data_IF_740888222484
#
_entry.id   IF_740888222484
#
_cell.length_a   1.000
_cell.length_b   1.000
_cell.length_c   1.000
_cell.angle_alpha   90.00
_cell.angle_beta   90.00
_cell.angle_gamma   90.00
#
_symmetry.space_group_name_H-M   'P 1'
#
loop_
_entity.id
_entity.type
_entity.pdbx_description
1 polymer ?
#
# COMPACT_ATOMS: atom_id res chain seq x y z
N UNK A 1 -7.63 -8.91 3.61
CA UNK A 1 -7.49 -7.98 4.88
C UNK A 1 -6.53 -8.32 5.54
N UNK A 2 -7.41 -9.72 6.77
CA UNK A 2 -5.79 -9.64 7.76
C UNK A 2 -4.86 -10.24 7.67
N UNK A 3 -4.59 -10.61 6.77
CA UNK A 3 -3.03 -11.28 6.43
C UNK A 3 -2.69 -9.96 5.90
N UNK A 4 -2.72 -9.42 5.26
CA UNK A 4 -2.12 -8.08 4.87
C UNK A 4 -2.37 -6.94 5.70
N UNK A 5 -3.35 -6.88 6.74
CA UNK A 5 -3.22 -5.63 7.46
C UNK A 5 -2.05 -6.11 8.56
N UNK A 6 -1.82 -7.47 9.31
CA UNK A 6 -0.75 -8.15 9.99
C UNK A 6 0.88 -7.93 9.47
N UNK A 7 1.04 -8.02 8.06
CA UNK A 7 2.52 -7.59 7.15
C UNK A 7 2.71 -6.60 7.61
N UNK A 8 1.06 -5.55 6.86
CA UNK A 8 1.65 -3.83 6.61
C UNK A 8 1.82 -3.31 8.26
N UNK A 9 1.07 -3.72 8.94
CA UNK A 9 2.11 -3.67 10.65
C UNK A 9 3.33 -3.81 10.72
N UNK A 10 3.78 -4.57 10.52
CA UNK A 10 4.86 -5.19 10.34
C UNK A 10 6.07 -4.73 9.70
N UNK A 11 5.73 -4.32 8.71
CA UNK A 11 6.85 -3.74 7.32
C UNK A 11 6.11 -2.34 7.70
N UNK A 12 5.44 -1.84 7.82
CA UNK A 12 5.43 -0.36 7.90
C UNK A 12 5.11 0.06 6.31
N UNK A 13 4.47 -0.70 5.63
CA UNK A 13 4.15 -0.47 4.24
C UNK A 13 3.46 -1.19 3.30
N UNK A 14 2.45 -0.71 2.78
CA UNK A 14 1.75 -1.14 1.83
C UNK A 14 2.00 -1.66 0.84
N UNK A 15 3.07 -0.98 0.07
CA UNK A 15 3.72 -0.89 -1.39
C UNK A 15 4.24 -2.32 -0.73
N UNK A 16 5.29 -3.04 0.04
CA UNK A 16 5.98 -4.17 0.33
C UNK A 16 4.59 -5.01 0.60
N UNK A 17 3.98 -5.16 0.90
CA UNK A 17 2.80 -5.92 1.61
C UNK A 17 1.75 -6.34 0.39
N UNK A 18 1.60 -5.51 -0.75
CA UNK A 18 1.26 -5.94 -1.92
C UNK A 18 2.03 -6.83 -2.90
N UNK A 19 3.37 -6.40 -3.03
CA UNK A 19 4.42 -7.36 -3.61
C UNK A 19 4.82 -8.42 -3.01
N UNK A 20 4.62 -9.00 -2.28
CA UNK A 20 4.78 -10.00 -1.31
C UNK A 20 3.19 -10.89 -1.21
N UNK A 21 3.19 -10.89 0.06
CA UNK A 21 1.95 -11.72 0.03
C UNK A 21 0.44 -11.36 -0.88
N UNK A 22 0.58 -10.10 -1.42
CA UNK A 22 -0.55 -9.55 -2.21
C UNK A 22 -0.75 -10.23 -3.48
N UNK A 23 0.34 -10.50 -4.49
CA UNK A 23 0.58 -11.47 -5.40
C UNK A 23 0.32 -12.74 -5.37
N UNK A 24 0.72 -13.35 -3.91
CA UNK A 24 0.47 -14.58 -3.78
C UNK A 24 -1.14 -14.67 -3.44
N UNK A 25 -2.08 -13.82 -2.72
CA UNK A 25 -3.37 -13.86 -2.43
C UNK A 25 -3.99 -13.56 -3.76
N UNK A 26 -3.41 -12.87 -4.72
CA UNK A 26 -3.90 -12.82 -6.39
C UNK A 26 -4.11 -14.00 -7.00
N UNK A 27 -2.73 -14.76 -7.23
CA UNK A 27 -3.00 -15.96 -8.06
C UNK A 27 -4.11 -16.97 -7.24
N UNK A 28 -4.15 -17.31 -5.61
CA UNK A 28 -4.86 -18.17 -5.25
C UNK A 28 -6.14 -17.57 -5.22
N UNK A 29 -6.72 -16.42 -5.40
CA UNK A 29 -7.52 -16.12 -5.92
C UNK A 29 -8.31 -16.14 -6.84
N UNK A 30 -7.30 -16.38 -7.77
CA UNK A 30 -7.63 -16.75 -9.82
C UNK A 30 -7.70 -18.11 -9.52
N UNK A 31 -6.66 -18.84 -9.63
CA UNK A 31 -6.85 -20.10 -8.98
C UNK A 31 -8.84 -21.05 -8.81
N UNK A 32 -9.22 -20.11 -7.23
CA UNK A 32 -10.46 -20.42 -6.85
C UNK A 32 -11.46 -19.31 -7.54
N UNK A 33 -11.46 -18.67 -8.70
CA UNK A 33 -11.91 -18.43 -9.21
C UNK A 33 -13.09 -17.05 -8.91
N UNK A 34 -12.25 -16.45 -8.02
CA UNK A 34 -12.67 -15.48 -7.07
C UNK A 34 -12.31 -13.90 -8.05
N UNK A 35 -13.25 -13.18 -8.45
CA UNK A 35 -13.14 -12.00 -8.46
C UNK A 35 -11.45 -11.02 -8.04
N UNK A 36 -11.15 -11.05 -9.30
CA UNK A 36 -9.82 -10.58 -8.88
C UNK A 36 -9.51 -9.01 -8.28
N UNK A 37 -10.63 -7.88 -8.83
CA UNK A 37 -10.80 -6.87 -8.42
C UNK A 37 -11.59 -6.76 -7.17
N UNK A 38 -12.06 -7.65 -6.46
CA UNK A 38 -12.62 -7.86 -4.79
C UNK A 38 -11.26 -8.18 -4.14
N UNK A 39 -10.41 -9.27 -4.52
CA UNK A 39 -9.46 -9.60 -4.14
C UNK A 39 -8.26 -8.70 -3.81
N UNK A 40 -7.53 -7.83 -4.78
CA UNK A 40 -7.01 -6.76 -4.73
C UNK A 40 -7.92 -5.35 -3.80
N UNK A 41 -8.78 -5.52 -3.81
CA UNK A 41 -9.69 -4.46 -2.67
C UNK A 41 -9.27 -4.94 -1.48
N UNK A 42 -9.56 -5.88 -1.49
CA UNK A 42 -9.18 -6.58 0.05
C UNK A 42 -7.83 -6.78 0.63
N UNK A 43 -7.00 -6.95 -0.23
CA UNK A 43 -5.42 -7.30 -0.51
C UNK A 43 -5.48 -5.50 0.06
N UNK A 44 -5.59 -4.44 -0.54
CA UNK A 44 -5.51 -2.88 -0.39
C UNK A 44 -5.62 -2.77 0.74
N UNK A 45 -6.99 -3.06 1.14
CA UNK A 45 -7.87 -2.46 2.22
C UNK A 45 -7.03 -2.74 3.90
N UNK A 46 -6.48 -4.07 4.04
CA UNK A 46 -5.49 -4.44 5.07
C UNK A 46 -4.34 -3.99 4.93
N UNK A 47 -3.59 -3.57 3.49
CA UNK A 47 -2.46 -3.40 3.30
C UNK A 47 -2.45 -1.91 3.88
N UNK A 48 -3.27 -1.12 3.72
CA UNK A 48 -3.33 0.52 3.46
C UNK A 48 -3.91 0.57 5.31
N UNK A 49 -4.48 -0.53 5.80
CA UNK A 49 -5.05 -0.15 7.55
C UNK A 49 -3.36 -0.17 8.14
N UNK A 50 -3.01 -1.55 8.09
CA UNK A 50 -1.45 -2.34 8.88
C UNK A 50 -0.55 -0.65 8.45
N UNK A 51 -0.68 -0.29 7.07
CA UNK A 51 0.63 0.92 6.51
C UNK A 51 0.56 2.25 8.10
N UNK A 52 -0.61 2.44 7.86
CA UNK A 52 -1.12 3.43 8.71
C UNK A 52 -1.41 3.55 10.27
N UNK A 53 -1.16 2.22 10.66
CA UNK A 53 -0.93 2.40 12.10
C UNK A 53 0.34 1.85 12.35
N UNK A 54 1.08 1.56 11.53
CA UNK A 54 2.37 0.80 11.69
C UNK A 54 3.72 2.45 12.15
N UNK A 55 4.32 2.45 13.33
CA UNK A 55 5.01 3.78 13.67
C UNK A 55 6.55 3.47 12.42
N UNK A 56 6.46 2.29 11.44
CA UNK A 56 7.63 2.27 10.66
C UNK A 56 7.04 3.14 9.37
N UNK A 57 5.98 3.24 9.39
CA UNK A 57 5.12 3.64 7.63
C UNK A 57 5.66 5.44 7.74
N UNK A 58 5.95 5.03 6.70
CA UNK A 58 6.77 6.96 6.30
C UNK A 58 5.76 7.72 6.38
N UNK A 59 4.48 7.76 5.55
CA UNK A 59 3.15 8.84 5.86
C UNK A 59 2.62 8.74 7.26
N UNK A 60 2.71 7.39 8.20
CA UNK A 60 2.35 7.76 9.21
C UNK A 60 3.34 8.58 10.28
N UNK A 61 4.89 8.53 10.03
CA UNK A 61 5.77 9.50 10.28
C UNK A 61 5.70 10.82 9.99
N UNK A 62 4.79 11.20 8.56
CA UNK A 62 5.26 12.21 7.62
C UNK A 62 3.96 13.10 8.40
N UNK A 63 2.89 12.96 8.29
CA UNK A 63 1.18 13.35 8.75
C UNK A 63 1.61 14.15 9.87
N UNK A 64 2.29 13.96 11.00
CA UNK A 64 2.29 14.16 12.37
C UNK A 64 3.21 15.28 12.12
N UNK A 65 4.64 14.86 11.61
CA UNK A 65 5.65 16.24 11.29
C UNK A 65 4.95 17.38 10.66
N UNK A 66 3.93 17.51 9.79
CA UNK A 66 3.64 18.61 8.69
C UNK A 66 2.04 19.10 9.79
N UNK A 67 1.57 18.34 10.86
CA UNK A 67 0.64 18.99 11.51
C UNK A 67 0.94 19.10 12.84
N UNK A 68 2.48 19.17 13.15
CA UNK A 68 2.90 19.77 14.63
C UNK A 68 2.75 18.78 15.68
N UNK A 69 2.25 17.35 15.68
CA UNK A 69 1.90 16.66 17.20
C UNK A 69 2.89 15.39 16.88
N UNK A 70 3.40 14.53 18.12
CA UNK A 70 4.08 13.64 18.05
C UNK A 70 3.37 12.01 17.50
N UNK A 71 4.70 11.00 17.16
CA UNK A 71 3.91 10.22 16.16
C UNK A 71 3.24 9.08 16.98
N UNK A 72 3.29 8.99 18.39
CA UNK A 72 2.40 8.45 18.92
C UNK A 72 1.15 8.77 19.98
N UNK A 73 1.31 10.02 19.79
CA UNK A 73 -0.69 10.94 20.10
C UNK A 73 -0.88 10.77 18.46
N UNK A 74 -0.39 11.04 17.57
CA UNK A 74 -0.47 10.87 15.94
C UNK A 74 -1.33 9.05 16.38
N UNK A 75 -0.47 8.31 15.98
CA UNK A 75 -1.38 6.64 16.18
C UNK A 75 -2.47 6.67 16.93
N UNK A 76 -2.15 6.83 18.02
CA UNK A 76 -3.41 6.94 19.51
C UNK A 76 -4.69 7.64 18.68
N UNK A 77 -4.27 8.75 18.10
CA UNK A 77 -5.71 9.31 18.00
C UNK A 77 -6.34 8.55 16.58
N UNK A 78 -5.65 8.64 15.71
CA UNK A 78 -5.87 7.99 14.35
C UNK A 78 -6.61 6.81 14.69
N UNK A 79 -6.44 5.64 15.75
CA UNK A 79 -7.26 4.57 16.00
C UNK A 79 -8.24 4.68 15.76
N UNK A 80 -8.79 6.07 16.92
CA UNK A 80 -9.93 6.42 16.62
C UNK A 80 -11.03 6.53 15.29
N UNK A 81 -10.61 6.54 13.87
CA UNK A 81 -11.37 6.57 13.20
C UNK A 81 -11.24 5.50 12.43
N UNK A 82 -9.79 4.57 12.47
CA UNK A 82 -9.44 3.78 11.36
C UNK A 82 -9.92 2.24 12.06
N UNK A 83 -9.88 2.34 13.24
CA UNK A 83 -10.97 1.19 13.91
C UNK A 83 -12.05 0.86 14.32
N UNK A 84 -12.94 1.82 13.99
CA UNK A 84 -14.38 1.74 12.90
C UNK A 84 -14.43 1.46 11.48
N UNK A 85 -13.18 1.97 10.89
CA UNK A 85 -13.20 1.57 9.23
C UNK A 85 -13.38 0.46 9.10
N UNK A 86 -11.77 0.15 9.94
CA UNK A 86 -11.46 -1.85 9.63
C UNK A 86 -12.54 -2.54 10.31
N UNK A 87 -13.30 -2.19 10.93
CA UNK A 87 -14.72 -3.09 11.64
C UNK A 87 -15.62 -3.30 10.43
N UNK A 88 -15.91 -2.03 9.69
CA UNK A 88 -17.13 -1.93 9.25
C UNK A 88 -16.91 -3.07 7.25
N UNK A 89 -15.21 -2.49 7.17
CA UNK A 89 -14.71 -3.40 5.82
C UNK A 89 -14.45 -4.85 6.63
N UNK A 90 -14.05 -5.58 7.40
CA UNK A 90 -14.69 -6.91 7.69
C UNK A 90 -15.86 -7.17 7.67
N UNK A 91 -16.68 -6.61 8.15
CA UNK A 91 -17.78 -7.06 8.16
C UNK A 91 -18.23 -6.97 6.67
N UNK A 92 -18.00 -6.11 5.52
CA UNK A 92 -18.89 -6.47 4.50
C UNK A 92 -17.81 -7.37 4.10
N UNK A 93 -16.49 -7.31 3.84
CA UNK A 93 -15.98 -8.94 2.96
C UNK A 93 -16.12 -10.25 3.92
N UNK A 94 -17.02 -10.15 4.90
CA UNK A 94 -17.21 -11.29 5.97
C UNK A 94 -18.88 -11.77 5.11
N UNK A 95 -19.44 -10.43 4.38
CA UNK A 95 -20.77 -10.91 4.39
C UNK A 95 -20.56 -11.39 2.85
N UNK A 96 -19.45 -10.29 1.81
CA UNK A 96 -19.18 -10.87 1.46
C UNK A 96 -18.94 -12.47 0.63
N UNK A 97 -17.84 -12.58 1.27
CA UNK A 97 -17.01 -13.94 1.06
C UNK A 97 -18.10 -15.16 1.70
N UNK A 98 -19.19 -14.78 2.75
CA UNK A 98 -20.12 -16.20 3.08
C UNK A 98 -21.36 -16.08 2.15
N UNK A 99 -21.10 -14.75 0.66
CA UNK A 99 -22.57 -15.26 0.04
C UNK A 99 -21.63 -15.33 -2.03
N UNK A 100 -19.99 -15.74 -1.64
CA UNK A 100 -19.50 -15.82 -2.58
C UNK A 100 -19.63 -17.22 -3.42
N UNK A 101 -20.25 -17.92 -4.12
CA UNK A 101 -20.29 -18.99 -4.93
C UNK A 101 -18.56 -18.61 -5.44
N UNK A 102 -17.82 -20.03 -5.20
CA UNK A 102 -16.18 -20.06 -6.25
C UNK A 102 -16.99 -21.19 -6.97
N UNK A 103 -16.18 -20.88 -8.18
CA UNK A 103 -16.94 -21.66 -9.29
C UNK A 103 -15.00 -22.24 -9.56
N UNK A 104 -14.09 -21.66 -9.49
CA UNK A 104 -12.45 -22.42 -9.35
C UNK A 104 -12.74 -24.07 -8.88
N UNK A 105 -11.28 -24.59 -10.00
CA UNK A 105 -10.87 -25.61 -9.69
C UNK A 105 -11.18 -25.88 -7.93
N UNK A 106 -11.99 -26.43 -7.31
CA UNK A 106 -12.10 -26.21 -5.65
C UNK A 106 -11.08 -27.49 -5.33
N UNK A 107 -10.59 -28.57 -6.35
CA UNK A 107 -9.13 -29.64 -5.72
C UNK A 107 -8.55 -28.83 -5.75
N UNK A 108 -7.90 -28.16 -4.41
CA UNK A 108 -6.99 -27.61 -3.61
C UNK A 108 -5.70 -28.63 -3.77
N UNK A 109 -6.30 -30.03 -3.66
CA UNK A 109 -5.10 -30.64 -3.91
C UNK A 109 -4.06 -30.49 -5.47
N UNK A 110 -5.06 -30.31 -6.83
CA UNK A 110 -4.92 -30.32 -7.95
C UNK A 110 -3.45 -29.23 -8.26
N UNK A 111 -4.43 -28.22 -8.04
CA UNK A 111 -3.10 -26.80 -7.29
C UNK A 111 -1.61 -27.12 -6.51
N UNK A 112 -1.95 -27.31 -5.90
CA UNK A 112 -0.97 -27.68 -4.59
C UNK A 112 0.00 -28.91 -5.03
N UNK A 113 -0.61 -29.90 -6.26
CA UNK A 113 0.61 -31.05 -6.94
C UNK A 113 1.03 -29.99 -7.79
N UNK A 114 0.41 -29.51 -8.52
CA UNK A 114 0.93 -28.38 -9.76
C UNK A 114 2.32 -27.45 -9.33
N UNK A 115 2.11 -26.98 -8.54
CA UNK A 115 2.88 -26.37 -7.71
C UNK A 115 4.16 -26.64 -6.67
N UNK A 116 4.16 -28.34 -6.32
CA UNK A 116 5.36 -29.13 -5.80
C UNK A 116 5.67 -29.64 -6.77
N UNK A 117 5.42 -29.80 -8.68
CA UNK A 117 5.65 -30.23 -9.46
C UNK A 117 6.53 -29.11 -9.94
N UNK A 118 6.66 -28.17 -10.23
CA UNK A 118 7.03 -26.86 -10.25
C UNK A 118 8.47 -26.20 -9.56
N UNK A 119 7.63 -26.61 -8.48
CA UNK A 119 8.49 -25.71 -6.79
C UNK A 119 9.13 -26.65 -5.65
N UNK A 120 10.34 -26.66 -5.50
CA UNK A 120 10.54 -26.99 -4.10
C UNK A 120 9.82 -26.68 -3.10
N UNK A 121 8.88 -26.65 -2.42
CA UNK A 121 8.33 -26.01 -1.18
C UNK A 121 9.09 -26.68 0.16
N UNK A 122 9.13 -25.77 0.43
CA UNK A 122 10.14 -25.80 2.04
C UNK A 122 10.00 -24.71 3.25
N UNK A 123 9.57 -25.29 4.11
CA UNK A 123 9.60 -24.07 5.56
C UNK A 123 10.39 -23.32 5.74
N UNK A 124 11.90 -24.10 5.33
CA UNK A 124 13.09 -23.12 4.70
C UNK A 124 13.56 -21.90 4.46
N UNK A 125 12.40 -22.01 2.89
CA UNK A 125 12.31 -20.87 2.53
C UNK A 125 11.30 -19.84 3.69
N UNK A 126 10.73 -19.77 4.28
CA UNK A 126 10.36 -18.46 5.36
C UNK A 126 11.32 -18.12 6.13
N UNK A 127 12.51 -18.57 6.01
CA UNK A 127 13.84 -17.48 6.62
C UNK A 127 13.93 -17.01 6.07
N UNK A 128 13.85 -16.21 4.59
CA UNK A 128 14.17 -14.67 3.61
C UNK A 128 12.85 -13.73 4.58
N UNK A 129 12.12 -14.00 4.85
CA UNK A 129 10.83 -13.10 5.11
C UNK A 129 11.21 -13.04 6.26
N UNK A 130 11.25 -13.70 7.30
CA UNK A 130 11.64 -13.93 8.48
C UNK A 130 12.45 -12.78 8.89
N UNK A 131 13.58 -12.81 8.22
CA UNK A 131 14.83 -12.03 7.83
C UNK A 131 14.51 -10.58 7.78
N UNK A 132 14.44 -10.50 7.05
CA UNK A 132 13.43 -9.46 6.35
C UNK A 132 12.69 -8.14 7.38
N UNK A 133 11.94 -9.13 8.33
CA UNK A 133 10.74 -8.89 9.39
C UNK A 133 11.10 -8.47 10.60
N UNK A 134 12.45 -9.55 11.17
CA UNK A 134 13.44 -8.88 12.16
C UNK A 134 14.31 -7.84 11.83
N UNK A 135 14.73 -7.56 10.68
CA UNK A 135 15.43 -5.94 10.45
C UNK A 135 14.52 -4.91 10.48
N UNK A 136 13.71 -5.23 10.01
CA UNK A 136 12.16 -3.77 10.21
C UNK A 136 11.93 -3.72 11.33
N UNK A 137 11.83 -4.95 12.50
CA UNK A 137 11.64 -4.91 13.80
C UNK A 137 12.81 -3.95 14.41
N UNK A 138 13.89 -3.89 14.05
CA UNK A 138 15.20 -3.32 14.63
C UNK A 138 15.66 -2.18 13.94
N UNK A 139 14.24 -1.84 13.37
CA UNK A 139 14.74 -0.22 12.71
C UNK A 139 15.92 -0.24 11.86
N UNK A 140 16.35 -0.73 11.03
CA UNK A 140 17.23 -0.29 9.99
C UNK A 140 16.15 -0.23 8.89
N UNK A 141 17.40 0.76 7.85
CA UNK A 141 16.76 1.70 7.06
C UNK A 141 16.06 0.41 5.81
N UNK A 142 14.43 0.74 5.26
CA UNK A 142 14.03 -0.04 4.94
C UNK A 142 14.81 -0.49 3.79
N UNK A 143 15.57 0.72 2.99
CA UNK A 143 16.94 0.48 1.62
C UNK A 143 17.84 -0.74 1.73
N UNK A 144 17.91 -1.08 3.01
CA UNK A 144 19.29 -2.31 3.67
C UNK A 144 18.06 -3.61 3.59
N UNK A 145 16.94 -3.20 4.06
CA UNK A 145 16.43 -4.98 4.60
C UNK A 145 15.84 -5.10 3.63
N UNK A 146 15.03 -4.40 2.03
CA UNK A 146 14.78 -4.92 1.10
C UNK A 146 16.30 -5.29 0.18
N UNK A 147 17.21 -4.69 0.10
CA UNK A 147 18.49 -4.96 -0.72
C UNK A 147 19.11 -6.29 0.22
N UNK A 148 18.46 -6.39 1.80
CA UNK A 148 19.09 -7.89 2.24
C UNK A 148 18.18 -9.13 2.04
N UNK A 149 16.95 -8.67 1.81
CA UNK A 149 15.64 -9.22 1.33
C UNK A 149 15.63 -9.97 -0.10
N UNK A 150 16.19 -9.56 -0.96
CA UNK A 150 16.93 -9.45 -2.39
C UNK A 150 17.91 -10.39 -2.67
N UNK A 151 18.78 -10.27 -2.14
CA UNK A 151 19.67 -10.75 -1.88
C UNK A 151 19.75 -12.15 -1.27
N UNK A 152 19.07 -12.63 -0.37
CA UNK A 152 19.00 -13.79 0.28
C UNK A 152 17.88 -14.78 -0.15
N UNK A 153 16.76 -13.91 -1.14
CA UNK A 153 15.81 -14.36 -2.07
C UNK A 153 16.57 -15.25 -3.28
N UNK A 154 17.61 -14.28 -3.71
CA UNK A 154 18.43 -14.92 -4.71
C UNK A 154 19.22 -16.15 -4.60
N UNK A 155 19.66 -16.42 -3.20
CA UNK A 155 20.46 -17.05 -2.40
C UNK A 155 19.33 -18.42 -2.48
N UNK A 156 18.33 -18.28 -1.58
CA UNK A 156 17.26 -19.51 -1.63
C UNK A 156 16.78 -19.95 -2.84
N UNK A 157 16.94 -18.97 -4.05
CA UNK A 157 16.31 -19.33 -5.78
C UNK A 157 17.64 -20.64 -6.04
N UNK A 158 19.13 -20.59 -6.06
CA UNK A 158 19.95 -21.04 -6.09
C UNK A 158 20.13 -22.38 -5.62
N UNK A 159 19.93 -22.56 -3.61
CA UNK A 159 19.82 -23.49 -3.25
C UNK A 159 18.62 -24.57 -3.49
N UNK A 160 17.45 -23.65 -3.43
CA UNK A 160 15.67 -24.61 -3.51
C UNK A 160 15.36 -24.89 -5.03
N UNK A 161 15.76 -23.57 -6.03
CA UNK A 161 14.92 -24.26 -7.50
C UNK A 161 16.41 -23.96 -8.15
N UNK A 162 17.34 -24.76 -7.90
CA UNK A 162 18.07 -24.74 -9.22
C UNK A 162 18.18 -24.88 -10.71
N UNK A 163 17.06 -26.12 -10.90
CA UNK A 163 16.35 -26.04 -12.44
C UNK A 163 15.94 -24.79 -12.80
N UNK A 164 14.80 -23.95 -12.23
CA UNK A 164 14.32 -23.18 -12.62
C UNK A 164 14.99 -21.93 -12.79
N UNK A 165 16.24 -21.58 -11.90
CA UNK A 165 17.17 -20.35 -11.84
C UNK A 165 18.26 -20.55 -13.42
N UNK A 166 18.52 -21.91 -13.84
CA UNK A 166 19.42 -22.50 -14.96
C UNK A 166 17.83 -22.21 -16.10
N UNK A 167 16.46 -22.35 -15.95
CA UNK A 167 15.90 -21.92 -17.54
C UNK A 167 15.37 -20.77 -17.63
N UNK A 168 15.68 -20.07 -16.50
CA UNK A 168 15.22 -18.33 -16.32
C UNK A 168 16.95 -18.11 -17.00
N UNK A 169 17.42 -18.46 -16.88
CA UNK A 169 19.13 -17.98 -17.50
C UNK A 169 19.48 -18.62 -18.77
N UNK A 170 18.44 -19.42 -19.56
CA UNK A 170 18.52 -19.62 -20.80
C UNK A 170 19.20 -20.71 -21.05
N UNK A 171 19.43 -21.75 -20.04
CA UNK A 171 20.30 -23.04 -19.78
C UNK A 171 19.13 -24.33 -19.51
N UNK A 172 19.56 -25.58 -19.50
CA UNK A 172 19.29 -26.47 -18.96
C UNK A 172 19.82 -27.20 -17.82
N UNK A 173 20.70 -26.60 -17.61
CA UNK A 173 21.84 -27.02 -16.30
C UNK A 173 22.38 -25.93 -15.44
N UNK A 174 22.60 -25.96 -14.13
CA UNK A 174 23.30 -25.12 -13.75
C UNK A 174 24.44 -25.10 -13.34
N UNK A 175 25.25 -23.60 -13.89
CA UNK A 175 26.27 -23.47 -14.02
C UNK A 175 26.75 -21.52 -13.64
N UNK A 176 27.42 -21.26 -13.59
CA UNK A 176 28.00 -19.89 -13.40
C UNK A 176 27.09 -18.92 -14.25
N UNK A 177 26.90 -19.26 -15.37
CA UNK A 177 26.67 -18.45 -16.62
C UNK A 177 24.96 -17.94 -16.35
N UNK A 178 24.22 -19.25 -16.08
CA UNK A 178 23.23 -19.59 -16.15
C UNK A 178 22.72 -19.61 -14.72
N UNK A 179 23.28 -19.41 -13.80
CA UNK A 179 22.60 -18.80 -11.97
C UNK A 179 22.72 -17.29 -12.06
N UNK A 180 24.01 -17.08 -12.75
CA UNK A 180 23.86 -15.68 -12.75
C UNK A 180 23.07 -14.93 -13.54
N UNK A 181 22.82 -15.26 -14.46
CA UNK A 181 22.04 -14.77 -15.87
C UNK A 181 20.12 -14.81 -14.94
N UNK A 182 19.83 -16.39 -14.84
CA UNK A 182 18.73 -16.48 -14.22
C UNK A 182 18.30 -15.56 -12.80
N UNK A 183 19.17 -15.73 -11.69
CA UNK A 183 19.16 -14.54 -10.84
C UNK A 183 19.01 -13.31 -10.85
N UNK A 184 20.03 -12.83 -12.20
CA UNK A 184 19.87 -11.53 -12.34
C UNK A 184 18.63 -11.18 -13.20
N UNK A 185 17.91 -11.98 -14.28
CA UNK A 185 16.83 -11.59 -14.94
C UNK A 185 15.38 -12.27 -13.98
N UNK A 186 15.64 -12.76 -13.13
CA UNK A 186 14.23 -12.53 -12.16
C UNK A 186 14.29 -11.94 -11.14
N UNK A 187 14.97 -10.91 -10.88
CA UNK A 187 15.35 -9.72 -10.02
C UNK A 187 15.12 -8.21 -11.04
N UNK A 188 15.40 -8.19 -12.50
CA UNK A 188 15.39 -7.08 -13.40
C UNK A 188 14.22 -7.16 -14.02
N UNK A 189 13.52 -8.25 -14.62
CA UNK A 189 12.73 -8.27 -16.14
C UNK A 189 11.75 -9.24 -15.24
N UNK A 190 11.14 -9.24 -16.43
CA UNK A 190 10.11 -10.40 -16.73
C UNK A 190 10.53 -11.88 -17.03
N UNK A 191 10.03 -12.58 -16.29
CA UNK A 191 10.09 -13.98 -16.11
C UNK A 191 9.08 -14.52 -15.82
N UNK A 192 8.64 -15.80 -16.46
CA UNK A 192 7.90 -17.02 -16.72
C UNK A 192 8.34 -18.22 -15.97
N UNK A 193 7.79 -19.16 -15.19
CA UNK A 193 7.84 -20.35 -15.56
C UNK A 193 6.94 -21.37 -16.00
N UNK A 194 7.06 -22.18 -16.86
CA UNK A 194 6.65 -22.72 -17.44
C UNK A 194 5.34 -23.51 -16.86
N UNK A 195 3.95 -23.65 -17.05
CA UNK A 195 2.86 -24.48 -16.39
C UNK A 195 2.17 -25.31 -17.25
N UNK A 196 1.33 -26.06 -17.29
CA UNK A 196 -0.24 -26.00 -18.21
C UNK A 196 -0.85 -25.59 -17.54
N UNK A 197 -0.82 -25.24 -16.18
CA UNK A 197 -2.18 -25.20 -15.45
C UNK A 197 -2.71 -23.69 -15.65
N UNK A 198 -3.49 -23.24 -16.66
CA UNK A 198 -4.00 -21.46 -16.76
C UNK A 198 -3.95 -20.60 -15.42
N UNK A 199 -4.43 -21.11 -14.65
CA UNK A 199 -4.92 -20.80 -13.20
C UNK A 199 -3.80 -20.03 -12.45
N UNK A 200 -2.14 -20.80 -12.63
CA UNK A 200 -1.01 -20.57 -12.06
C UNK A 200 -0.39 -20.06 -13.10
N UNK A 201 -0.58 -19.67 -14.39
CA UNK A 201 0.19 -19.28 -15.13
C UNK A 201 0.44 -17.46 -14.76
N UNK A 202 -0.28 -16.88 -14.14
CA UNK A 202 -0.69 -15.71 -13.47
C UNK A 202 0.43 -15.91 -12.41
N UNK A 203 0.35 -16.94 -11.23
CA UNK A 203 1.53 -16.83 -9.69
C UNK A 203 2.78 -17.09 -10.27
N UNK A 204 2.85 -17.58 -11.47
CA UNK A 204 4.20 -18.03 -11.96
C UNK A 204 5.17 -17.39 -13.19
N UNK A 205 4.42 -15.58 -13.10
CA UNK A 205 4.99 -14.91 -13.52
C UNK A 205 5.27 -13.71 -12.35
N UNK A 206 6.56 -13.11 -12.62
CA UNK A 206 6.79 -12.13 -12.02
C UNK A 206 7.77 -11.33 -12.98
N UNK A 207 7.52 -9.50 -12.85
CA UNK A 207 8.03 -8.52 -13.43
C UNK A 207 9.40 -7.84 -13.10
N UNK A 208 10.13 -8.49 -12.33
CA UNK A 208 11.37 -8.34 -11.81
C UNK A 208 11.23 -6.42 -11.35
N UNK A 209 12.47 -5.54 -11.35
CA UNK A 209 12.51 -3.91 -11.24
C UNK A 209 11.50 -3.10 -12.84
N UNK A 210 11.73 -3.92 -14.04
CA UNK A 210 11.04 -3.69 -15.20
C UNK A 210 9.63 -3.19 -15.02
N UNK A 211 8.90 -3.65 -13.85
CA UNK A 211 7.54 -2.86 -13.92
C UNK A 211 7.32 -2.32 -13.38
N UNK A 212 8.42 -1.92 -12.59
CA UNK A 212 8.20 -0.64 -11.83
C UNK A 212 8.83 0.72 -12.07
N UNK A 213 9.37 0.03 -13.20
CA UNK A 213 10.26 1.44 -13.76
C UNK A 213 9.31 2.96 -14.17
N UNK A 214 7.89 2.31 -14.79
CA UNK A 214 6.91 3.56 -15.06
C UNK A 214 6.34 4.41 -13.79
N UNK A 215 6.54 3.76 -12.35
CA UNK A 215 6.25 4.24 -11.29
C UNK A 215 7.40 5.18 -11.01
N UNK A 216 8.51 4.73 -10.93
CA UNK A 216 9.50 5.75 -10.53
C UNK A 216 9.24 6.76 -11.67
N UNK A 217 9.70 6.72 -12.75
CA UNK A 217 8.93 7.84 -13.64
C UNK A 217 8.28 9.00 -13.51
N UNK A 218 6.73 7.91 -12.88
CA UNK A 218 5.88 9.05 -12.53
C UNK A 218 6.24 9.80 -11.07
N UNK A 219 6.79 8.98 -9.75
CA UNK A 219 7.29 9.48 -9.13
C UNK A 219 8.54 10.62 -9.06
N UNK A 220 9.24 10.65 -9.84
CA UNK A 220 9.95 11.58 -10.29
C UNK A 220 9.75 12.68 -11.31
N UNK A 221 8.63 12.32 -12.01
CA UNK A 221 7.78 13.84 -12.58
C UNK A 221 6.61 14.19 -11.47
N UNK A 222 6.18 13.38 -10.99
CA UNK A 222 5.11 13.93 -9.34
C UNK A 222 6.11 15.08 -8.78
N UNK A 223 7.39 14.78 -7.92
CA UNK A 223 8.70 15.30 -7.44
C UNK A 223 8.77 16.75 -7.65
N UNK A 224 9.50 16.46 -9.30
CA UNK A 224 9.27 17.73 -10.29
C UNK A 224 8.47 18.74 -10.22
N UNK A 225 7.46 18.44 -10.05
CA UNK A 225 5.93 19.48 -10.78
C UNK A 225 5.84 20.10 -9.48
N UNK A 226 5.45 18.89 -7.65
CA UNK A 226 5.37 19.45 -6.78
C UNK A 226 6.26 20.63 -6.15
N UNK A 227 7.83 19.98 -6.72
CA UNK A 227 8.95 20.97 -6.06
C UNK A 227 8.68 22.28 -6.71
N UNK A 228 8.28 22.73 -8.44
CA UNK A 228 8.10 23.72 -9.58
C UNK A 228 6.83 24.31 -8.71
N UNK A 229 5.73 23.51 -8.28
CA UNK A 229 4.56 24.50 -7.91
C UNK A 229 5.06 24.92 -6.04
N UNK A 230 5.83 24.41 -5.75
CA UNK A 230 6.16 25.21 -4.21
C UNK A 230 7.03 26.60 -4.49
N UNK A 231 8.26 26.34 -5.94
CA UNK A 231 9.19 27.26 -5.86
C UNK A 231 8.27 28.73 -6.48
N UNK A 232 7.39 28.08 -7.61
CA UNK A 232 6.58 29.60 -7.64
C UNK A 232 5.23 30.02 -6.53
N UNK A 233 5.01 29.60 -5.96
CA UNK A 233 4.00 30.19 -5.01
C UNK A 233 3.04 29.63 -5.21
N UNK A 234 2.75 29.29 -5.86
CA UNK A 234 1.27 28.15 -6.34
C UNK A 234 0.35 27.80 -5.04
N UNK A 235 1.23 26.71 -4.40
CA UNK A 235 0.46 26.08 -3.41
C UNK A 235 -0.02 27.31 -2.45
N UNK A 236 0.98 27.82 -2.50
CA UNK A 236 0.47 28.88 -0.80
C UNK A 236 -0.39 30.00 -1.65
N UNK A 237 -0.35 30.24 -2.70
CA UNK A 237 -1.96 30.86 -3.49
C UNK A 237 -3.87 29.91 -3.46
N UNK A 238 -2.93 28.73 -3.71
CA UNK A 238 -4.24 27.94 -3.00
C UNK A 238 -4.67 27.46 -1.91
N UNK A 239 -3.32 27.82 -1.19
CA UNK A 239 -4.06 27.88 0.21
C UNK A 239 -5.06 28.87 0.88
N UNK A 240 -4.53 29.97 0.67
CA UNK A 240 -5.03 31.29 0.88
C UNK A 240 -6.40 31.34 0.68
N UNK A 241 -6.52 30.65 -1.28
CA UNK A 241 -8.16 31.13 -1.44
C UNK A 241 -9.07 29.61 -0.91
N UNK A 242 -8.37 28.49 -0.70
CA UNK A 242 -9.00 27.55 0.34
C UNK A 242 -9.06 27.85 1.62
N UNK A 243 -8.61 28.76 2.45
CA UNK A 243 -8.63 29.22 3.47
C UNK A 243 -10.04 29.80 4.12
N UNK A 244 -10.02 30.58 2.70
CA UNK A 244 -11.47 31.77 2.53
C UNK A 244 -13.21 31.09 2.82
N UNK A 245 -12.72 29.77 2.47
CA UNK A 245 -14.09 28.92 2.15
C UNK A 245 -14.77 28.45 3.23
N UNK A 246 -14.28 28.88 4.88
CA UNK A 246 -14.48 27.76 5.86
C UNK A 246 -14.71 28.74 7.49
N UNK A 247 -15.70 28.87 7.59
CA UNK A 247 -15.97 29.51 9.50
C UNK A 247 -16.18 28.61 10.28
N UNK A 248 -16.26 27.23 9.85
CA UNK A 248 -16.87 26.13 11.06
C UNK A 248 -15.47 24.74 10.70
N UNK A 249 -15.62 24.07 12.05
CA UNK A 249 -14.74 23.62 12.77
C UNK A 249 -15.33 22.05 11.44
N UNK A 250 -15.81 21.68 11.51
CA UNK A 250 -16.80 20.57 10.17
C UNK A 250 -16.07 21.16 9.12
N UNK A 251 -16.41 22.55 8.66
CA UNK A 251 -15.76 22.93 7.54
C UNK A 251 -13.68 22.66 7.00
N UNK A 252 -13.69 23.51 8.37
CA UNK A 252 -12.33 23.06 8.19
C UNK A 252 -12.01 21.29 8.20
N UNK A 253 -12.54 20.56 8.55
CA UNK A 253 -12.07 18.76 8.33
C UNK A 253 -12.61 18.44 6.47
N UNK A 254 -13.16 18.78 6.47
CA UNK A 254 -13.97 18.90 5.26
C UNK A 254 -13.40 19.11 3.67
N UNK A 255 -12.23 20.49 4.28
CA UNK A 255 -11.46 21.64 3.17
C UNK A 255 -10.59 20.33 2.91
N UNK A 256 -9.88 20.46 4.40
CA UNK A 256 -8.55 18.99 4.52
C UNK A 256 -8.93 17.94 3.76
N UNK A 257 -10.01 17.21 4.32
CA UNK A 257 -9.80 16.24 3.21
C UNK A 257 -10.12 16.55 1.80
N UNK A 258 -11.17 17.36 1.61
CA UNK A 258 -11.24 17.71 -0.30
C UNK A 258 -9.70 17.84 -1.08
N UNK A 259 -8.81 19.01 0.08
CA UNK A 259 -7.61 19.02 -0.88
C UNK A 259 -6.73 18.02 -1.13
N UNK A 260 -7.12 17.40 0.55
CA UNK A 260 -5.76 15.82 -0.08
C UNK A 260 -6.51 15.10 -1.04
N UNK A 261 -7.37 14.84 -1.38
CA UNK A 261 -8.45 14.07 -2.90
C UNK A 261 -8.09 15.10 -3.75
N UNK A 262 -8.14 16.22 -3.99
CA UNK A 262 -8.10 17.25 -5.05
C UNK A 262 -6.46 16.93 -5.62
N UNK A 263 -5.43 16.76 -4.64
CA UNK A 263 -3.91 16.54 -4.88
C UNK A 263 -3.74 15.30 -4.60
N UNK A 264 -4.20 13.99 -4.23
CA UNK A 264 -3.95 12.75 -4.83
C UNK A 264 -4.43 12.68 -6.58
N UNK A 265 -5.85 13.28 -6.70
CA UNK A 265 -6.55 13.59 -8.18
C UNK A 265 -5.35 14.20 -9.27
N UNK A 266 -5.08 15.22 -8.67
CA UNK A 266 -4.13 16.50 -9.69
C UNK A 266 -2.55 16.23 -9.54
N UNK A 267 -2.09 16.28 -8.43
CA UNK A 267 -0.44 16.09 -7.99
C UNK A 267 0.08 14.50 -8.27
N UNK A 268 -1.19 13.62 -8.46
CA UNK A 268 -0.53 12.52 -8.90
C UNK A 268 0.98 11.69 -7.39
N UNK A 269 1.11 12.09 -6.19
CA UNK A 269 1.62 12.15 -5.39
C UNK A 269 1.55 12.01 -3.87
N UNK A 270 1.44 10.81 -2.92
CA UNK A 270 0.91 10.82 -1.88
C UNK A 270 1.53 11.30 -1.08
N UNK A 271 2.79 11.57 -0.87
CA UNK A 271 3.49 12.55 -0.21
C UNK A 271 2.89 14.05 0.04
N UNK A 272 2.89 14.49 -1.39
CA UNK A 272 2.44 16.10 -1.92
C UNK A 272 0.76 16.10 -1.24
N UNK A 273 -0.01 14.72 -1.81
CA UNK A 273 -1.14 15.06 -0.92
C UNK A 273 -1.57 15.35 0.57
N UNK A 274 -0.28 15.06 1.39
CA UNK A 274 -0.19 15.07 2.73
C UNK A 274 0.80 16.35 3.24
N UNK A 275 1.95 16.52 2.62
CA UNK A 275 2.81 17.74 2.94
C UNK A 275 2.36 19.28 2.87
N UNK A 276 1.87 19.24 1.17
CA UNK A 276 0.87 20.38 1.11
C UNK A 276 -0.69 20.68 2.07
N UNK A 277 -1.68 19.62 2.63
CA UNK A 277 -2.52 20.26 2.71
C UNK A 277 -2.55 20.52 4.88
N UNK A 278 -0.98 19.43 4.97
CA UNK A 278 -0.73 19.77 6.24
C UNK A 278 0.06 20.78 6.87
N UNK A 279 0.80 21.39 5.81
CA UNK A 279 1.22 22.89 5.84
C UNK A 279 0.73 24.24 5.80
N UNK A 280 -0.41 23.89 5.25
CA UNK A 280 -1.58 25.01 4.13
C UNK A 280 -2.81 25.23 5.56
N UNK A 281 -3.34 24.12 6.35
CA UNK A 281 -4.10 23.99 7.70
C UNK A 281 -3.26 24.13 8.75
N UNK A 282 -2.50 24.00 8.89
CA UNK A 282 -1.75 23.44 10.62
C UNK A 282 -2.28 25.27 11.26
N UNK A 283 -1.68 26.21 10.32
CA UNK A 283 -2.46 27.78 11.75
C UNK A 283 -3.66 27.80 11.19
N UNK A 284 -4.57 27.30 10.60
CA UNK A 284 -5.58 27.57 10.87
C UNK A 284 -6.74 26.29 12.02
N UNK A 285 -5.74 25.79 11.80
CA UNK A 285 -6.34 24.36 13.19
C UNK A 285 -6.01 25.17 14.42
N UNK A 286 -5.14 25.53 14.47
CA UNK A 286 -4.38 26.40 15.70
C UNK A 286 -5.31 27.48 16.11
N UNK A 287 -5.99 28.02 15.43
CA UNK A 287 -6.02 29.21 15.17
C UNK A 287 -7.57 29.10 16.08
N UNK A 288 -8.54 28.02 15.35
CA UNK A 288 -9.72 27.32 15.33
C UNK A 288 -9.05 26.68 16.99
N UNK A 289 -8.84 27.00 17.67
CA UNK A 289 -8.17 26.32 18.92
C UNK A 289 -8.03 24.45 19.19
N UNK A 290 -8.28 24.17 17.79
CA UNK A 290 -8.01 22.51 17.72
C UNK A 290 -6.68 21.99 17.64
N UNK A 291 -6.26 20.60 18.60
CA UNK A 291 -5.02 20.44 18.79
C UNK A 291 -4.36 19.69 17.41
N UNK A 292 -3.23 19.51 17.62
CA UNK A 292 -2.38 19.07 15.89
C UNK A 292 -2.62 17.64 15.63
N UNK A 293 -3.41 16.77 16.43
CA UNK A 293 -3.28 15.48 15.77
C UNK A 293 -4.47 15.16 15.63
N UNK A 294 -5.78 16.46 15.13
CA UNK A 294 -6.71 15.92 14.34
C UNK A 294 -6.70 16.32 13.03
N UNK A 295 -5.52 17.63 12.77
CA UNK A 295 -4.61 17.43 11.25
C UNK A 295 -4.42 16.29 10.87
N UNK A 296 -3.43 16.21 11.43
CA UNK A 296 -2.43 15.04 11.03
C UNK A 296 -3.16 13.30 11.42
N UNK A 297 -4.52 13.41 11.37
CA UNK A 297 -5.23 12.02 11.77
C UNK A 297 -5.93 12.42 10.29
N UNK A 298 -6.52 13.64 9.57
CA UNK A 298 -7.16 14.29 8.44
C UNK A 298 -6.61 13.71 7.36
N UNK A 299 -4.98 14.15 7.51
CA UNK A 299 -4.09 14.11 6.29
C UNK A 299 -4.05 12.56 6.06
N UNK A 300 -4.04 11.75 7.04
CA UNK A 300 -3.69 10.63 6.63
C UNK A 300 -5.14 9.60 6.62
N UNK A 301 -6.26 10.17 6.96
CA UNK A 301 -7.28 9.48 6.68
C UNK A 301 -7.94 10.04 5.40
N UNK A 302 -7.24 10.63 4.50
CA UNK A 302 -7.40 11.28 3.31
C UNK A 302 -6.47 11.65 2.06
N UNK A 303 -5.38 11.34 2.64
CA UNK A 303 -4.14 12.14 1.63
C UNK A 303 -4.07 10.49 1.45
N UNK A 304 -3.05 9.61 2.57
CA UNK A 304 -2.56 8.43 2.86
C UNK A 304 -3.34 7.29 1.67
N UNK A 305 -4.39 7.44 2.51
CA UNK A 305 -5.15 5.93 2.07
C UNK A 305 -5.76 6.01 0.37
N UNK A 306 -6.15 7.74 0.26
CA UNK A 306 -7.30 7.48 -1.04
C UNK A 306 -5.86 7.61 -2.21
N UNK A 307 -4.67 7.42 -2.11
CA UNK A 307 -4.26 7.63 -3.48
C UNK A 307 -3.74 6.21 -4.05
N UNK A 308 -4.29 5.13 -3.74
CA UNK A 308 -4.58 4.15 -4.73
C UNK A 308 -5.73 3.98 -5.23
N UNK A 309 -6.33 5.05 -4.83
CA UNK A 309 -7.76 4.77 -5.65
C UNK A 309 -7.73 5.73 -6.94
N UNK A 310 -6.94 6.00 -7.21
CA UNK A 310 -6.74 7.39 -8.31
C UNK A 310 -5.40 6.51 -9.57
N UNK A 311 -5.93 5.83 -10.83
CA UNK A 311 -5.04 5.26 -11.79
C UNK A 311 -3.98 5.90 -11.97
N UNK A 312 -3.53 6.81 -12.10
CA UNK A 312 -2.36 8.33 -12.95
C UNK A 312 -1.53 8.32 -10.91
N UNK A 313 -2.05 8.09 -10.21
CA UNK A 313 -0.98 8.18 -8.45
C UNK A 313 -0.38 7.32 -8.42
N UNK A 314 1.37 7.44 -8.00
CA UNK A 314 2.28 6.65 -7.64
C UNK A 314 1.94 5.34 -7.44
N UNK A 315 0.95 5.60 -6.29
CA UNK A 315 0.18 4.62 -5.51
C UNK A 315 -0.90 3.70 -5.92
N UNK A 316 -2.05 4.49 -7.30
CA UNK A 316 -2.57 3.36 -7.99
C UNK A 316 -2.11 2.94 -8.93
N UNK A 317 -1.11 3.29 -9.53
CA UNK A 317 -0.32 2.67 -10.79
C UNK A 317 0.94 1.49 -10.24
N UNK A 318 1.45 1.78 -8.93
CA UNK A 318 2.37 0.37 -8.41
C UNK A 318 1.13 -0.49 -8.04
N UNK A 319 0.31 -0.03 -7.38
CA UNK A 319 -0.27 -1.39 -7.02
C UNK A 319 -1.64 -2.02 -8.05
N UNK A 320 -1.83 -1.04 -8.92
CA UNK A 320 -2.36 -1.82 -10.50
C UNK A 320 -1.12 -2.97 -10.69
N UNK A 321 0.09 -2.56 -10.94
CA UNK A 321 1.15 -3.39 -11.73
C UNK A 321 1.38 -3.97 -11.07
N UNK A 322 1.67 -3.90 -10.07
CA UNK A 322 2.02 -5.44 -8.69
C UNK A 322 1.14 -6.35 -8.64
N UNK A 323 -0.32 -6.25 -8.59
CA UNK A 323 -1.35 -6.76 -8.21
C UNK A 323 -1.71 -7.58 -9.53
N UNK A 324 -1.48 -6.83 -10.63
CA UNK A 324 -1.95 -7.29 -12.19
C UNK A 324 -3.53 -6.62 -12.43
N UNK A 325 -4.18 -6.29 -11.64
CA UNK A 325 -5.26 -5.26 -11.43
C UNK A 325 -5.79 -4.25 -11.83
N UNK A 326 -6.39 -3.64 -12.54
CA UNK A 326 -6.41 -2.51 -12.84
C UNK A 326 -7.09 -1.66 -11.96
N UNK A 327 -6.55 -0.19 -11.94
CA UNK A 327 -6.68 0.82 -10.58
C UNK A 327 -8.48 0.49 -10.47
N UNK A 328 -9.28 0.79 -11.54
CA UNK A 328 -11.17 0.92 -11.31
C UNK A 328 -11.73 -0.42 -11.10
N UNK A 329 -11.12 -1.33 -11.01
CA UNK A 329 -11.78 -2.60 -10.94
C UNK A 329 -11.62 -3.24 -9.48
N UNK A 330 -10.65 -2.55 -8.72
CA UNK A 330 -10.50 -2.53 -7.71
C UNK A 330 -10.97 -1.52 -6.41
N UNK A 331 -10.82 -0.17 -7.18
CA UNK A 331 -11.41 0.69 -6.35
C UNK A 331 -12.57 0.83 -5.30
N UNK A 332 -13.52 -0.11 -6.01
CA UNK A 332 -15.40 -0.01 -5.58
C UNK A 332 -15.10 -0.81 -4.29
N UNK A 333 -13.60 -1.65 -4.16
CA UNK A 333 -13.82 -2.85 -3.14
C UNK A 333 -12.65 -2.72 -1.96
N UNK A 334 -11.96 -1.70 -2.52
CA UNK A 334 -11.24 -0.59 -1.75
C UNK A 334 -11.39 -0.04 -0.43
N UNK A 335 -12.60 -1.32 0.18
CA UNK A 335 -13.61 -0.15 1.36
C UNK A 335 -12.42 0.44 2.61
N UNK A 336 -11.54 0.11 3.02
CA UNK A 336 -10.52 0.59 4.03
C UNK A 336 -10.37 2.26 3.23
N UNK A 337 -10.16 2.14 2.09
CA UNK A 337 -9.22 3.32 1.58
C UNK A 337 -10.64 4.60 1.26
N UNK A 338 -11.73 3.98 0.78
CA UNK A 338 -12.69 5.12 0.34
C UNK A 338 -13.52 5.50 1.57
N UNK A 339 -13.65 4.29 2.56
CA UNK A 339 -14.31 4.84 4.00
C UNK A 339 -13.88 5.80 4.91
N UNK A 340 -12.50 5.53 4.51
CA UNK A 340 -11.63 6.48 5.52
C UNK A 340 -12.03 8.02 5.77
N UNK A 341 -11.67 9.06 4.67
CA UNK A 341 -12.27 9.94 3.98
C UNK A 341 -13.97 10.93 5.38
N UNK A 342 -14.72 9.73 5.09
CA UNK A 342 -16.04 9.96 5.64
C UNK A 342 -15.88 9.66 6.89
N UNK A 343 -15.41 8.48 6.91
CA UNK A 343 -15.16 8.74 8.90
C UNK A 343 -15.12 9.66 9.45
N UNK A 344 -13.54 9.87 8.94
CA UNK A 344 -13.09 11.38 9.11
C UNK A 344 -14.06 12.51 9.56
N UNK A 345 -14.91 13.02 8.33
CA UNK A 345 -15.61 13.71 8.28
C UNK A 345 -17.28 13.62 9.87
N UNK A 346 -17.40 12.70 9.43
CA UNK A 346 -18.55 11.80 10.42
C UNK A 346 -17.84 12.23 11.92
N UNK A 347 -16.55 12.20 12.04
CA UNK A 347 -16.18 12.14 13.54
C UNK A 347 -15.98 13.78 13.75
N UNK A 348 -15.83 14.81 12.79
CA UNK A 348 -15.71 16.00 12.69
C UNK A 348 -16.98 16.39 12.86
N UNK A 349 -18.55 16.11 11.92
CA UNK A 349 -19.72 16.50 12.12
C UNK A 349 -20.50 16.33 13.28
N UNK A 350 -20.08 15.01 14.08
CA UNK A 350 -20.90 14.88 15.65
C UNK A 350 -19.97 15.48 16.46
N UNK A 351 -18.64 15.99 16.24
CA UNK A 351 -17.78 16.22 17.55
C UNK A 351 -17.26 15.01 18.47
N UNK A 352 -16.97 13.64 17.55
CA UNK A 352 -16.79 12.93 18.54
C UNK A 352 -15.22 13.08 18.21
N UNK A 353 -14.95 12.75 19.62
CA UNK A 353 -13.37 13.14 19.87
C UNK A 353 -12.15 13.89 18.68
N UNK A 354 -12.60 14.82 18.98
CA UNK A 354 -12.06 16.41 18.43
C UNK A 354 -11.31 17.07 19.80
N UNK A 355 -9.83 16.96 19.88
CA UNK A 355 -9.37 17.36 20.96
C UNK A 355 -8.85 18.80 21.06
N UNK A 356 -9.16 19.74 21.57
CA UNK A 356 -9.62 21.32 21.71
C UNK A 356 -7.65 21.59 22.52
N UNK A 357 -7.08 22.61 22.40
CA UNK A 357 -6.72 23.45 22.84
C UNK A 357 -6.42 23.76 24.33
N UNK A 358 -7.49 24.29 24.56
CA UNK A 358 -7.98 25.11 25.63
C UNK A 358 -8.96 23.96 26.47
N UNK A 359 -8.57 23.72 27.63
CA UNK A 359 -9.55 22.97 28.42
C UNK A 359 -10.89 23.86 28.13
N UNK A 360 -12.00 23.33 28.08
CA UNK A 360 -13.26 23.56 28.53
C UNK A 360 -13.43 23.42 30.02
#
# INVERSE_FOLDING_TARGET
VIICAIISVATGSSWTTSATVGIALIGIADALGVPLGMTAGAILSGAYFGDKISPMSDTTNLAPAMAGTDLFTHIRYMLLTTTPTIIVTLIVFIIIGLNLETHGAADTHLILQDIKSAFNVSPWLFLVPIIVIVLIVKKTSPLVALLVGTLLGGVAALVFQPGIVATIGGGSTLDFTTGYKGIMNAITIDTAVPTDNEALQGLFKAGGMSKMLGTIWLILCAMTFGGIMDAIGALTTISKALLKLFHTTFGLFASTVASCLALNITASDQYLAIVVPGKMYAKAFKEKGLAPENLSRTLEDSGTVTSVLVPWNTCGAYQSGVLGVDTLHYAGYAIFNWLSPFTTLLFAAFGIKIRTLLKK
#
